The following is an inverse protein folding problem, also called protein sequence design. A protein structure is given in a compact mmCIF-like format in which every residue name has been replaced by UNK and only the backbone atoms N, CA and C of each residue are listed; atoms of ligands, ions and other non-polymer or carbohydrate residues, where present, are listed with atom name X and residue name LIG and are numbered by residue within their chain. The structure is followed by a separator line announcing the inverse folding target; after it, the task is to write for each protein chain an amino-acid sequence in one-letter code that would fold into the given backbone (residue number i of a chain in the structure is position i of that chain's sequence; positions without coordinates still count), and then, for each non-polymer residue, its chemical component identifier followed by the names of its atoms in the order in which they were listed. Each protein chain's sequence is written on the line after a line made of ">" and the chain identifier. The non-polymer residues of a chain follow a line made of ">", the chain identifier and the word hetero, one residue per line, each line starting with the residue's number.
data_IF_635229167946
#
_entry.id   IF_635229167946
#
_cell.length_a   1.000
_cell.length_b   1.000
_cell.length_c   1.000
_cell.angle_alpha   90.00
_cell.angle_beta   90.00
_cell.angle_gamma   90.00
#
_symmetry.space_group_name_H-M   'P 1'
#
loop_
_entity.id
_entity.type
_entity.pdbx_description
1 polymer ?
#
# COMPACT_ATOMS: atom_id res chain seq x y z
N UNK A 1 -7.15 6.75 22.43
CA UNK A 1 -6.18 5.14 22.57
C UNK A 1 -5.35 4.82 21.62
N UNK A 2 -3.97 5.90 21.64
CA UNK A 2 -3.30 5.17 19.89
C UNK A 2 -3.24 3.73 19.79
N UNK A 3 -3.93 3.21 19.25
CA UNK A 3 -3.40 1.71 18.86
C UNK A 3 -2.03 2.05 17.98
N UNK A 4 -0.68 1.16 18.57
CA UNK A 4 0.43 0.78 18.24
C UNK A 4 0.66 0.28 16.68
N UNK A 5 0.15 0.82 15.84
CA UNK A 5 0.32 0.28 14.61
C UNK A 5 1.73 -0.61 14.51
N UNK A 6 1.83 -1.69 15.02
CA UNK A 6 2.79 -2.35 14.14
C UNK A 6 4.16 -2.45 13.27
N UNK A 7 4.72 -2.15 12.74
CA UNK A 7 4.87 -2.04 11.40
C UNK A 7 5.85 -3.56 11.69
N UNK A 8 5.65 -4.68 10.61
CA UNK A 8 5.96 -6.17 10.66
C UNK A 8 7.47 -6.04 10.29
N UNK A 9 7.81 -7.22 10.74
CA UNK A 9 9.61 -7.39 10.46
C UNK A 9 9.56 -7.66 8.84
N UNK A 10 11.30 -7.55 8.67
CA UNK A 10 11.47 -7.55 7.77
C UNK A 10 10.73 -9.46 7.14
N UNK A 11 11.06 -10.14 7.01
CA UNK A 11 11.07 -11.30 6.91
C UNK A 11 9.63 -11.56 6.97
N UNK A 12 8.64 -10.88 7.16
CA UNK A 12 7.25 -11.29 7.16
C UNK A 12 6.78 -10.26 6.06
N UNK A 13 7.27 -9.17 6.09
CA UNK A 13 7.23 -8.17 4.71
C UNK A 13 7.49 -8.79 3.56
N UNK A 14 9.23 -9.24 3.62
CA UNK A 14 9.50 -10.01 2.58
C UNK A 14 8.26 -11.28 1.96
N UNK A 15 7.70 -12.08 2.99
CA UNK A 15 6.58 -12.80 2.73
C UNK A 15 5.11 -12.50 2.21
N UNK A 16 4.92 -11.10 2.74
CA UNK A 16 3.82 -10.35 1.77
C UNK A 16 4.12 -10.15 0.69
N UNK A 17 5.30 -9.66 0.29
CA UNK A 17 5.59 -8.61 -1.39
C UNK A 17 5.29 -10.35 -2.27
N UNK A 18 6.29 -11.53 -1.65
CA UNK A 18 5.83 -13.22 -2.69
C UNK A 18 5.18 -13.50 -2.57
N UNK A 19 3.85 -12.82 -2.15
CA UNK A 19 2.40 -13.64 -1.91
C UNK A 19 1.80 -12.66 -2.78
N UNK A 20 2.46 -11.66 -3.23
CA UNK A 20 1.72 -10.69 -4.29
C UNK A 20 2.05 -10.88 -5.72
N UNK A 21 0.82 -11.16 -6.29
CA UNK A 21 0.77 -11.77 -7.88
C UNK A 21 1.86 -10.41 -8.64
N UNK A 22 2.15 -8.99 -8.39
CA UNK A 22 3.11 -8.96 -9.19
C UNK A 22 4.43 -9.08 -8.71
N UNK A 23 5.06 -9.51 -7.75
CA UNK A 23 6.16 -9.43 -7.20
C UNK A 23 6.53 -11.31 -7.40
N UNK A 24 5.48 -12.38 -7.92
CA UNK A 24 5.92 -13.60 -7.13
C UNK A 24 6.60 -14.35 -8.00
N UNK A 25 7.53 -13.64 -9.25
CA UNK A 25 8.38 -14.09 -10.00
C UNK A 25 9.88 -13.26 -9.99
N UNK A 26 9.61 -12.57 -9.63
CA UNK A 26 10.81 -12.08 -9.13
C UNK A 26 11.91 -12.83 -8.23
N UNK A 27 13.37 -12.66 -8.34
CA UNK A 27 14.46 -13.84 -7.37
C UNK A 27 14.45 -12.99 -6.29
N UNK A 28 15.09 -13.66 -5.39
CA UNK A 28 15.34 -13.49 -3.80
C UNK A 28 16.16 -11.83 -3.52
N UNK A 29 17.32 -11.97 -4.56
CA UNK A 29 18.09 -10.82 -4.04
C UNK A 29 17.73 -9.38 -5.07
N UNK A 30 16.21 -9.62 -5.95
CA UNK A 30 15.31 -8.67 -6.41
C UNK A 30 14.78 -8.24 -4.78
N UNK A 31 13.90 -8.78 -4.51
CA UNK A 31 13.00 -8.97 -3.56
C UNK A 31 13.72 -8.27 -2.09
N UNK A 32 14.93 -8.72 -1.87
CA UNK A 32 15.68 -8.27 -0.55
C UNK A 32 15.90 -6.99 -0.48
N UNK A 33 16.79 -6.01 -2.17
CA UNK A 33 16.86 -4.70 -2.77
C UNK A 33 15.56 -3.94 -2.02
N UNK A 34 14.42 -4.67 -2.93
CA UNK A 34 13.10 -3.77 -2.98
C UNK A 34 12.76 -3.20 -1.53
N UNK A 35 13.32 -4.13 -0.56
CA UNK A 35 12.58 -4.89 0.84
C UNK A 35 13.37 -3.31 1.38
N UNK A 36 14.45 -2.73 1.01
CA UNK A 36 15.29 -1.54 1.72
C UNK A 36 14.88 -0.17 1.46
N UNK A 37 14.42 -0.40 -0.11
CA UNK A 37 13.49 1.14 -0.37
C UNK A 37 12.30 1.33 -0.24
N UNK A 38 11.71 0.23 0.64
CA UNK A 38 10.67 0.82 0.88
C UNK A 38 9.60 1.99 1.97
N UNK A 39 9.09 2.69 1.88
CA UNK A 39 8.59 3.78 2.84
C UNK A 39 7.37 3.28 3.36
N UNK A 40 7.50 3.61 4.79
CA UNK A 40 5.89 3.08 5.56
C UNK A 40 4.86 3.97 5.44
N UNK A 41 3.60 3.98 5.32
CA UNK A 41 2.76 5.17 5.52
C UNK A 41 1.86 4.57 6.38
N UNK A 42 0.82 5.17 7.07
CA UNK A 42 0.16 5.16 8.39
C UNK A 42 -1.35 5.76 8.24
N UNK A 43 -1.95 5.77 7.89
CA UNK A 43 -3.11 6.31 7.79
C UNK A 43 -4.06 5.73 8.73
N UNK A 44 -5.07 7.15 9.23
CA UNK A 44 -5.81 6.75 10.18
C UNK A 44 -7.72 6.69 10.04
N UNK A 45 -8.33 5.89 10.54
CA UNK A 45 -9.41 5.72 9.87
C UNK A 45 -10.08 7.35 9.52
N UNK A 46 -10.37 7.26 8.06
CA UNK A 46 -11.24 8.66 6.95
C UNK A 46 -9.84 9.33 6.26
N UNK A 47 -8.83 9.04 7.02
CA UNK A 47 -7.41 9.47 5.95
C UNK A 47 -7.27 9.00 4.63
N UNK A 48 -7.23 10.29 3.81
CA UNK A 48 -7.12 9.68 1.99
C UNK A 48 -5.51 9.05 2.51
N UNK A 49 -4.95 8.03 1.51
CA UNK A 49 -3.88 8.08 1.10
C UNK A 49 -3.50 8.57 -0.53
N UNK A 50 -4.24 8.93 -1.40
CA UNK A 50 -4.42 9.95 -2.25
C UNK A 50 -5.40 10.52 -2.95
N UNK A 51 -5.78 11.34 -3.55
CA UNK A 51 -6.66 11.87 -3.98
C UNK A 51 -7.09 11.65 -6.33
N UNK A 52 -7.86 11.63 -6.34
CA UNK A 52 -8.04 11.16 -8.11
C UNK A 52 -7.87 12.70 -8.83
N UNK A 53 -6.54 12.77 -9.36
CA UNK A 53 -6.02 13.69 -9.94
C UNK A 53 -4.68 13.90 -9.19
N UNK A 54 -4.35 13.63 -8.33
CA UNK A 54 -3.20 13.72 -7.66
C UNK A 54 -2.08 13.16 -8.54
N UNK A 55 -0.62 13.98 -8.48
CA UNK A 55 0.32 13.70 -8.95
C UNK A 55 1.03 12.21 -8.36
N UNK A 56 0.84 11.07 -9.03
CA UNK A 56 1.49 9.60 -8.71
C UNK A 56 3.10 9.41 -9.11
N UNK A 57 4.02 9.39 -8.29
CA UNK A 57 5.39 8.46 -8.90
C UNK A 57 5.07 7.25 -7.81
N UNK A 58 4.24 6.82 -7.02
CA UNK A 58 4.44 5.77 -6.20
C UNK A 58 3.66 4.82 -5.89
N UNK A 59 4.19 3.64 -5.97
CA UNK A 59 3.07 2.45 -5.92
C UNK A 59 3.33 1.98 -4.16
N UNK A 60 1.59 1.31 -3.94
CA UNK A 60 1.24 1.45 -2.41
C UNK A 60 1.19 -0.57 -2.70
N UNK A 61 1.66 -1.07 -1.17
CA UNK A 61 1.01 -2.38 -0.51
C UNK A 61 0.92 -2.05 0.49
N UNK A 62 -0.38 -2.70 0.74
CA UNK A 62 -1.45 -2.65 2.05
C UNK A 62 -0.95 -3.91 2.73
N UNK A 63 -0.43 -3.47 3.98
CA UNK A 63 0.03 -4.48 4.53
C UNK A 63 -1.01 -4.62 5.67
N UNK A 64 -1.59 -3.91 6.44
CA UNK A 64 -2.89 -4.26 7.23
C UNK A 64 -3.77 -3.04 7.34
N UNK A 65 -5.31 -3.52 7.41
CA UNK A 65 -6.28 -2.95 7.23
C UNK A 65 -6.74 -2.96 5.67
N UNK A 66 -7.62 -2.03 5.60
CA UNK A 66 -8.73 -2.03 4.27
C UNK A 66 -8.76 -0.52 3.68
N UNK A 67 -8.55 -0.27 2.27
CA UNK A 67 -8.80 0.67 1.55
C UNK A 67 -9.72 1.01 0.52
N UNK A 68 -10.81 2.10 0.89
CA UNK A 68 -11.95 2.22 -0.29
C UNK A 68 -11.05 2.52 -1.24
N UNK A 69 -11.47 2.62 -2.34
CA UNK A 69 -11.36 3.05 -4.31
C UNK A 69 -12.81 3.81 -4.31
N UNK A 70 -12.77 4.82 -4.73
CA UNK A 70 -13.50 5.95 -5.19
C UNK A 70 -13.72 6.72 -6.13
N UNK A 71 -14.27 6.83 -7.41
CA UNK A 71 -14.08 7.92 -8.93
C UNK A 71 -14.93 8.48 -8.59
N UNK A 72 -14.24 10.16 -8.79
CA UNK A 72 -15.20 11.06 -8.91
C UNK A 72 -15.96 10.87 -10.46
N UNK A 73 -17.09 10.21 -10.40
CA UNK A 73 -17.34 10.77 -12.11
C UNK A 73 -18.20 11.99 -11.67
N UNK A 74 -17.32 12.85 -12.50
CA UNK A 74 -17.46 14.76 -13.25
C UNK A 74 -19.14 14.02 -14.10
N UNK A 75 -20.34 13.58 -13.97
CA UNK A 75 -21.15 13.39 -14.76
C UNK A 75 -22.73 13.96 -13.29
N UNK A 76 -23.12 15.07 -13.62
CA UNK A 76 -24.40 15.25 -12.82
C UNK A 76 -25.12 13.62 -12.37
N UNK A 77 -25.38 12.67 -12.02
CA UNK A 77 -25.67 11.94 -11.55
C UNK A 77 -24.74 11.03 -10.68
N UNK A 78 -25.29 11.38 -9.44
CA UNK A 78 -25.19 10.88 -8.02
C UNK A 78 -25.29 9.15 -8.16
N UNK A 79 -24.28 8.41 -7.68
CA UNK A 79 -24.21 7.29 -6.99
C UNK A 79 -24.10 6.74 -5.65
#
# INVERSE_FOLDING_TARGET
>A
MAETKIKPSRAELLAHIRETYLFKDLDEDVLEDLSKDLSWVSLEPGENLFCQGDQSDSTYLVIDGLLKVAVNVDDGSEL
#
